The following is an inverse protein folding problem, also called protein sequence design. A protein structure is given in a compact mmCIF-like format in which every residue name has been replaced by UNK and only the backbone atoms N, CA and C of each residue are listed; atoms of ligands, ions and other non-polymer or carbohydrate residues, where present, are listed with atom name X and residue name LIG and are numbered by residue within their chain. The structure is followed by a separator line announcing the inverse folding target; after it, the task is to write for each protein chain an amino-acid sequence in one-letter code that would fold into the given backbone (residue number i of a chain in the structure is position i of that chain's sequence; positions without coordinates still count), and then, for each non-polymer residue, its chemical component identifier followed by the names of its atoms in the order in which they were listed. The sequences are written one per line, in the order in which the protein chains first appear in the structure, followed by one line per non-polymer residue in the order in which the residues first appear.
data_IF_687544982717
#
_entry.id   IF_687544982717
#
_cell.length_a   1.000
_cell.length_b   1.000
_cell.length_c   1.000
_cell.angle_alpha   90.00
_cell.angle_beta   90.00
_cell.angle_gamma   90.00
#
_symmetry.space_group_name_H-M   'P 1'
#
loop_
_entity.id
_entity.type
_entity.pdbx_description
1 polymer ?
#
# COMPACT_ATOMS: atom_id res chain seq x y z
N UNK A 1 10.85 21.94 -0.57
CA UNK A 1 10.11 21.10 -1.72
C UNK A 1 10.40 20.23 -2.12
N UNK A 2 12.06 19.64 -2.60
CA UNK A 2 12.00 18.44 -2.93
C UNK A 2 13.00 17.73 -1.85
N UNK A 3 13.44 18.09 -0.78
CA UNK A 3 13.00 18.10 0.81
C UNK A 3 12.45 17.56 1.35
N UNK A 4 11.74 18.36 1.30
CA UNK A 4 10.10 17.54 2.16
C UNK A 4 9.61 16.47 1.32
N UNK A 5 9.57 16.21 -0.30
CA UNK A 5 8.98 15.16 -0.88
C UNK A 5 9.57 14.08 -0.84
N UNK A 6 10.99 14.02 -0.28
CA UNK A 6 12.05 13.19 0.02
C UNK A 6 11.55 12.74 1.60
N UNK A 7 10.96 13.87 2.58
CA UNK A 7 10.62 13.12 3.48
C UNK A 7 9.35 12.40 3.79
N UNK A 8 8.57 12.96 2.84
CA UNK A 8 7.34 12.23 2.84
C UNK A 8 7.27 10.81 2.44
N UNK A 9 8.21 10.49 0.92
CA UNK A 9 8.44 9.45 0.42
C UNK A 9 9.08 8.24 1.46
N UNK A 10 10.10 8.91 2.46
CA UNK A 10 10.81 8.03 3.66
C UNK A 10 9.83 7.85 4.37
N UNK A 11 9.39 8.07 4.88
CA UNK A 11 7.80 8.52 5.62
C UNK A 11 7.07 7.23 5.77
N UNK A 12 6.71 7.39 4.74
CA UNK A 12 5.80 6.36 3.80
C UNK A 12 6.43 4.76 2.99
N UNK A 13 7.41 5.13 2.80
CA UNK A 13 8.73 3.76 2.92
C UNK A 13 8.82 3.08 3.78
N UNK A 14 9.04 3.73 5.13
CA UNK A 14 9.02 3.43 6.89
C UNK A 14 8.16 2.26 7.27
N UNK A 15 6.63 3.68 7.17
CA UNK A 15 5.20 2.63 7.51
C UNK A 15 5.52 1.78 6.20
N UNK A 16 5.13 1.72 5.45
CA UNK A 16 4.94 0.44 4.51
C UNK A 16 5.82 -0.93 4.98
N UNK A 17 6.81 -1.01 4.95
CA UNK A 17 8.29 -2.23 5.66
C UNK A 17 7.70 -2.36 7.12
N UNK A 18 7.30 -1.27 7.96
CA UNK A 18 7.01 -1.64 9.37
C UNK A 18 5.58 -2.75 9.10
N UNK A 19 4.89 -2.10 8.02
CA UNK A 19 3.39 -3.11 7.93
C UNK A 19 3.89 -4.40 7.81
N UNK A 20 5.09 -4.59 7.19
CA UNK A 20 5.47 -5.85 6.67
C UNK A 20 6.11 -6.62 7.58
N UNK A 21 7.34 -5.93 8.28
CA UNK A 21 7.86 -6.91 8.48
C UNK A 21 7.34 -6.54 10.40
N UNK A 22 6.56 -6.14 10.90
CA UNK A 22 6.03 -6.30 12.21
C UNK A 22 5.25 -7.57 12.55
N UNK A 23 5.08 -8.43 11.55
CA UNK A 23 4.32 -9.54 11.60
C UNK A 23 5.37 -10.64 10.81
N UNK A 24 5.05 -12.00 12.03
CA UNK A 24 5.49 -13.30 11.18
C UNK A 24 5.14 -13.54 10.10
N UNK A 25 5.77 -14.34 9.44
CA UNK A 25 5.72 -15.15 8.37
C UNK A 25 4.58 -15.40 7.82
N UNK A 26 3.53 -16.64 9.17
CA UNK A 26 2.46 -17.24 8.93
C UNK A 26 1.38 -15.78 8.85
N UNK A 27 1.64 -14.74 9.82
CA UNK A 27 0.71 -13.91 9.51
C UNK A 27 0.47 -13.09 8.05
N UNK A 28 1.80 -12.83 7.27
CA UNK A 28 1.13 -11.97 5.60
C UNK A 28 0.39 -13.04 4.97
N UNK A 29 0.31 -14.56 5.70
CA UNK A 29 -1.01 -15.45 4.83
C UNK A 29 -2.43 -14.98 5.52
N UNK A 30 -2.47 -14.25 4.75
CA UNK A 30 -4.48 -13.74 5.63
C UNK A 30 -4.81 -14.48 4.85
N UNK A 31 -6.55 -14.86 5.25
CA UNK A 31 -7.55 -15.77 4.82
C UNK A 31 -7.86 -14.49 3.89
N UNK A 32 -8.49 -15.69 2.98
CA UNK A 32 -9.18 -14.38 1.82
C UNK A 32 -10.66 -13.76 2.10
N UNK A 33 -10.33 -12.66 1.75
CA UNK A 33 -11.59 -12.14 2.11
C UNK A 33 -11.72 -10.70 0.74
N UNK A 34 -13.29 -10.35 0.26
CA UNK A 34 -13.71 -9.78 -1.13
C UNK A 34 -13.20 -8.50 -0.71
N UNK A 35 -13.23 -7.74 0.09
CA UNK A 35 -12.97 -6.20 0.71
C UNK A 35 -11.67 -5.89 1.25
N UNK A 36 -10.62 -6.78 0.92
CA UNK A 36 -9.21 -6.11 1.43
C UNK A 36 -7.69 -6.98 0.19
N UNK A 37 -7.15 -6.70 0.24
CA UNK A 37 -6.08 -7.85 -0.15
C UNK A 37 -4.62 -7.90 1.15
N UNK A 38 -4.34 -8.98 0.17
CA UNK A 38 -2.76 -9.39 1.13
C UNK A 38 -2.13 -8.64 1.13
N UNK A 39 -1.20 -8.37 2.29
CA UNK A 39 -0.29 -7.46 2.40
C UNK A 39 0.96 -7.44 2.01
N UNK A 40 1.22 -8.85 1.03
CA UNK A 40 2.44 -8.69 0.04
C UNK A 40 2.20 -8.38 -1.03
N UNK A 41 0.92 -8.68 -1.42
CA UNK A 41 0.31 -8.10 -2.43
C UNK A 41 0.26 -6.49 -2.81
N UNK A 42 -0.49 -5.69 -1.91
CA UNK A 42 -0.28 -4.37 -1.36
C UNK A 42 0.75 -3.84 -1.46
N UNK A 43 1.98 -4.42 -0.78
CA UNK A 43 3.32 -3.53 -0.85
C UNK A 43 4.02 -3.82 -2.55
N UNK A 44 3.92 -5.18 -3.35
CA UNK A 44 4.29 -4.97 -4.14
C UNK A 44 3.21 -4.14 -5.29
N UNK A 45 2.37 -3.93 -5.77
CA UNK A 45 2.03 -3.28 -6.21
C UNK A 45 1.54 -1.75 -6.22
N UNK A 46 1.77 -1.44 -5.04
CA UNK A 46 1.87 -0.26 -4.43
C UNK A 46 3.49 0.50 -4.90
N UNK A 47 4.59 -0.43 -5.00
CA UNK A 47 5.65 -0.31 -5.41
C UNK A 47 5.54 -0.15 -6.99
N UNK A 48 5.17 -0.82 -7.53
CA UNK A 48 4.73 -1.05 -8.86
C UNK A 48 4.12 0.76 -9.53
N UNK A 49 3.06 0.72 -8.41
CA UNK A 49 2.71 2.41 -9.04
C UNK A 49 3.71 3.34 -9.19
N UNK A 50 4.86 3.51 -8.46
CA UNK A 50 6.30 4.19 -9.22
C UNK A 50 6.69 4.25 -10.25
N UNK A 51 6.54 2.85 -10.67
CA UNK A 51 7.09 2.47 -12.15
C UNK A 51 6.38 2.71 -12.98
N UNK A 52 5.10 2.71 -13.03
CA UNK A 52 3.94 2.94 -13.91
C UNK A 52 4.31 4.73 -14.28
N UNK A 53 3.70 5.82 -12.71
CA UNK A 53 3.50 7.02 -12.92
C UNK A 53 4.96 7.90 -12.87
N UNK A 54 5.69 7.02 -12.22
CA UNK A 54 7.04 7.87 -12.19
C UNK A 54 7.87 7.39 -13.26
N UNK A 55 8.60 6.04 -13.08
CA UNK A 55 9.33 5.95 -14.35
C UNK A 55 9.27 6.21 -15.53
N UNK A 56 7.86 5.16 -16.10
CA UNK A 56 7.30 5.15 -17.33
C UNK A 56 6.93 6.86 -18.27
N UNK A 57 6.32 7.11 -17.32
CA UNK A 57 5.33 8.47 -17.65
C UNK A 57 6.40 9.47 -17.79
N UNK A 58 7.17 9.69 -17.57
CA UNK A 58 8.05 10.84 -16.98
C UNK A 58 9.56 10.63 -17.99
N UNK A 59 10.45 9.51 -17.83
CA UNK A 59 11.08 8.99 -18.71
C UNK A 59 11.15 7.78 -19.54
N UNK A 60 9.77 6.98 -19.62
CA UNK A 60 10.16 5.65 -20.96
C UNK A 60 10.46 4.91 -20.09
N UNK A 61 10.63 4.63 -18.92
CA UNK A 61 11.70 3.63 -18.14
C UNK A 61 11.08 2.48 -18.09
N UNK A 62 11.14 1.74 -18.23
CA UNK A 62 10.34 0.00 -18.35
C UNK A 62 10.66 -0.47 -16.46
N UNK A 63 9.68 -1.14 -15.84
CA UNK A 63 9.56 -1.64 -15.31
C UNK A 63 10.39 -2.52 -14.41
N UNK A 64 11.30 -2.83 -13.25
CA UNK A 64 12.63 -3.40 -13.09
C UNK A 64 12.23 -5.03 -13.65
N UNK A 65 11.16 -5.71 -13.35
CA UNK A 65 10.81 -6.78 -13.86
C UNK A 65 9.60 -6.78 -14.65
N UNK A 66 9.98 -6.45 -15.64
CA UNK A 66 8.39 -6.24 -16.50
C UNK A 66 7.58 -7.42 -16.66
N UNK A 67 8.02 -8.90 -16.68
CA UNK A 67 6.82 -10.01 -16.01
C UNK A 67 6.10 -10.33 -15.25
N UNK A 68 6.31 -9.28 -14.20
CA UNK A 68 5.62 -8.89 -12.78
C UNK A 68 4.30 -8.11 -13.38
N UNK A 69 4.16 -7.00 -14.32
CA UNK A 69 3.56 -6.23 -14.26
C UNK A 69 1.98 -6.62 -14.38
N UNK A 70 1.43 -7.65 -15.18
CA UNK A 70 0.27 -8.12 -15.01
C UNK A 70 -0.23 -8.57 -13.68
N UNK A 71 0.74 -8.94 -12.82
CA UNK A 71 0.75 -9.06 -11.72
C UNK A 71 0.57 -8.49 -10.39
N UNK A 72 1.32 -7.14 -10.52
CA UNK A 72 0.55 -6.23 -9.87
C UNK A 72 -0.18 -4.96 -9.88
N UNK A 73 -0.48 -5.30 -11.11
CA UNK A 73 -1.82 -4.40 -11.90
C UNK A 73 -2.93 -4.85 -11.86
N UNK A 74 -3.68 -4.16 -10.88
CA UNK A 74 -4.99 -4.53 -10.30
C UNK A 74 -6.17 -4.57 -11.58
N UNK A 75 -6.31 -3.98 -12.12
CA UNK A 75 -6.71 -4.14 -13.77
C UNK A 75 -6.45 -5.34 -14.31
N UNK A 76 -5.64 -6.17 -14.34
CA UNK A 76 -5.38 -7.26 -14.74
C UNK A 76 -5.11 -8.80 -14.01
N UNK A 77 -4.66 -8.19 -12.89
CA UNK A 77 -4.53 -9.55 -11.86
C UNK A 77 -6.21 -9.77 -10.92
N UNK A 78 -6.98 -11.18 -11.50
CA UNK A 78 -7.84 -11.25 -10.79
C UNK A 78 -7.83 -11.23 -9.11
N UNK A 79 -8.65 -10.67 -8.31
CA UNK A 79 -9.12 -10.13 -6.98
C UNK A 79 -8.49 -11.42 -6.02
N UNK A 80 -9.02 -12.67 -6.63
CA UNK A 80 -8.47 -14.02 -5.97
C UNK A 80 -7.10 -14.38 -6.10
N UNK A 81 -6.74 -14.10 -7.34
CA UNK A 81 -5.73 -14.64 -7.49
C UNK A 81 -4.41 -14.18 -7.00
N UNK A 82 -4.55 -12.75 -6.45
CA UNK A 82 -3.37 -11.70 -5.26
C UNK A 82 -3.34 -12.87 -3.98
N UNK A 83 -3.87 -14.06 -3.57
CA UNK A 83 -3.85 -14.57 -2.76
C UNK A 83 -2.41 -16.20 -3.04
N UNK A 84 -2.11 -16.07 -4.68
CA UNK A 84 -1.64 -17.26 -4.51
C UNK A 84 -0.15 -16.94 -4.65
N UNK A 85 0.16 -18.04 -4.15
CA UNK A 85 1.84 -17.95 -3.25
C UNK A 85 2.56 -18.11 -4.50
N UNK A 86 2.57 -19.08 -5.42
CA UNK A 86 2.83 -19.33 -6.54
C UNK A 86 2.86 -18.48 -8.12
N UNK A 87 2.32 -17.36 -7.75
CA UNK A 87 2.68 -16.04 -8.52
C UNK A 87 3.37 -14.64 -7.93
N UNK A 88 3.48 -14.85 -6.75
CA UNK A 88 4.32 -13.71 -6.26
C UNK A 88 5.22 -14.16 -5.16
N UNK A 89 6.50 -13.27 -5.68
CA UNK A 89 7.58 -13.54 -4.46
C UNK A 89 7.24 -13.59 -3.27
N UNK A 90 8.24 -14.42 -2.47
CA UNK A 90 8.36 -14.08 -1.11
C UNK A 90 8.04 -12.67 -0.23
N UNK A 91 8.12 -12.55 1.08
CA UNK A 91 8.37 -11.78 1.89
C UNK A 91 9.98 -11.12 1.40
N UNK A 92 11.10 -11.37 1.46
CA UNK A 92 12.47 -11.40 1.13
C UNK A 92 12.64 -10.59 -0.09
N UNK A 93 11.89 -10.86 -1.18
CA UNK A 93 12.02 -10.33 -2.74
C UNK A 93 11.67 -9.14 -2.63
N UNK A 94 10.00 -9.24 -1.91
CA UNK A 94 9.28 -8.35 -2.20
C UNK A 94 9.59 -7.29 -1.60
N UNK A 95 10.42 -7.14 -0.31
CA UNK A 95 10.81 -6.21 0.42
C UNK A 95 12.01 -5.56 -0.41
N UNK A 96 12.62 -6.68 -1.27
CA UNK A 96 14.20 -5.80 -1.87
C UNK A 96 13.54 -5.43 -3.28
N UNK A 97 12.67 -5.96 -3.88
CA UNK A 97 11.79 -5.28 -5.11
C UNK A 97 11.40 -3.62 -4.40
N UNK A 98 10.29 -3.35 -3.41
CA UNK A 98 10.08 -2.23 -2.88
C UNK A 98 11.07 -1.62 -2.82
N UNK A 99 12.07 -2.06 -1.95
CA UNK A 99 13.30 -1.10 -1.70
C UNK A 99 14.25 -0.53 -3.17
N UNK A 100 13.98 -0.92 -3.56
CA UNK A 100 14.46 -0.89 -5.07
C UNK A 100 14.47 0.07 -5.99
N UNK A 101 12.90 0.24 -5.89
CA UNK A 101 11.93 1.24 -6.65
C UNK A 101 12.32 2.27 -5.39
N UNK A 102 12.11 2.37 -4.26
CA UNK A 102 12.05 3.66 -3.34
C UNK A 102 13.58 4.42 -3.46
N UNK A 103 14.61 3.74 -3.93
CA UNK A 103 15.75 3.91 -3.81
C UNK A 103 16.27 4.78 -5.17
N UNK A 104 15.25 3.93 -6.41
CA UNK A 104 15.40 4.50 -7.77
C UNK A 104 14.44 6.29 -7.38
N UNK A 105 13.61 5.93 -7.20
CA UNK A 105 12.69 7.30 -7.33
C UNK A 105 13.13 8.77 -6.32
N UNK A 106 13.75 7.96 -5.07
CA UNK A 106 14.86 9.29 -4.10
C UNK A 106 15.95 10.02 -5.43
N UNK A 107 16.73 8.78 -5.41
CA UNK A 107 17.78 9.33 -6.42
C UNK A 107 17.13 10.25 -7.62
N UNK A 108 16.33 9.70 -8.38
CA UNK A 108 15.35 10.65 -9.38
C UNK A 108 15.16 12.44 -8.90
N UNK A 109 14.49 11.64 -7.31
CA UNK A 109 13.64 13.34 -6.95
C UNK A 109 15.33 14.26 -6.66
N UNK A 110 16.21 13.13 -6.37
CA UNK A 110 17.43 14.27 -6.44
C UNK A 110 18.43 14.96 -7.26
N UNK A 111 18.08 13.95 -8.41
CA UNK A 111 19.22 14.50 -9.83
C UNK A 111 18.55 15.03 -10.66
N UNK A 112 16.90 14.85 -10.95
CA UNK A 112 16.51 15.56 -12.00
C UNK A 112 15.56 16.81 -11.55
N UNK A 113 15.41 17.62 -12.52
CA UNK A 113 14.69 18.72 -11.93
C UNK A 113 13.20 18.49 -11.98
N UNK A 114 12.49 19.55 -11.00
CA UNK A 114 11.29 19.23 -9.92
C UNK A 114 10.65 20.24 -10.42
N UNK A 115 9.87 19.95 -11.76
CA UNK A 115 9.23 20.25 -13.04
C UNK A 115 7.00 20.36 -11.74
N UNK A 116 6.23 21.25 -12.52
CA UNK A 116 5.24 21.02 -11.58
C UNK A 116 4.49 19.63 -11.78
N UNK A 117 4.90 19.10 -13.40
CA UNK A 117 4.45 17.55 -13.71
C UNK A 117 5.02 16.32 -12.83
N UNK A 118 6.27 16.77 -12.63
CA UNK A 118 7.27 15.82 -11.68
C UNK A 118 6.84 15.87 -10.54
N UNK A 119 6.43 16.91 -9.83
CA UNK A 119 5.80 17.11 -8.77
C UNK A 119 4.66 16.38 -8.23
N UNK A 120 3.80 16.99 -9.04
CA UNK A 120 2.41 15.86 -9.15
C UNK A 120 2.27 14.36 -9.18
N UNK A 121 3.18 13.62 -10.01
CA UNK A 121 3.21 12.36 -10.19
C UNK A 121 4.35 11.89 -9.14
N UNK A 122 5.26 12.56 -8.74
CA UNK A 122 5.56 12.06 -6.81
C UNK A 122 4.47 11.89 -6.33
N UNK A 123 4.07 13.32 -5.47
CA UNK A 123 3.00 13.39 -4.72
C UNK A 123 2.02 12.48 -5.29
N UNK A 124 1.90 11.88 -6.40
CA UNK A 124 0.05 11.54 -6.73
C UNK A 124 0.58 9.38 -6.09
N UNK A 125 1.64 9.22 -6.60
CA UNK A 125 2.17 8.05 -5.98
C UNK A 125 2.88 7.41 -4.72
N UNK A 126 2.89 9.04 -4.11
CA UNK A 126 3.40 9.03 -2.59
C UNK A 126 1.90 8.80 -2.18
N UNK A 127 0.72 9.80 -2.23
CA UNK A 127 -0.57 9.43 -2.18
C UNK A 127 -1.32 7.89 -2.90
N UNK A 128 -0.97 7.13 -3.23
CA UNK A 128 -1.32 6.41 -3.89
C UNK A 128 -0.81 5.05 -2.68
N UNK A 129 0.53 5.13 -2.42
CA UNK A 129 1.03 4.54 -1.48
C UNK A 129 0.36 4.31 -0.15
N UNK A 130 -0.14 5.90 0.35
CA UNK A 130 -0.36 6.09 1.98
C UNK A 130 -2.40 5.40 1.72
N UNK A 131 -2.60 5.36 0.49
CA UNK A 131 -3.97 4.77 0.47
C UNK A 131 -3.21 3.14 1.16
N UNK A 132 -2.43 2.38 0.43
CA UNK A 132 -2.32 0.77 0.40
C UNK A 132 -2.01 0.66 2.05
N UNK A 133 -1.29 1.90 2.71
CA UNK A 133 -1.51 1.61 3.92
C UNK A 133 -2.68 1.54 4.70
N UNK A 134 -3.52 2.28 4.57
CA UNK A 134 -4.53 2.08 4.80
C UNK A 134 -5.35 0.85 4.68
N UNK A 135 -5.36 0.57 3.33
CA UNK A 135 -5.62 -0.81 3.04
C UNK A 135 -5.21 -1.79 3.86
N UNK A 136 -4.01 -1.80 3.95
CA UNK A 136 -3.10 -2.89 4.85
C UNK A 136 -3.46 -3.35 6.47
N UNK A 137 -3.69 -2.00 7.14
CA UNK A 137 -4.09 -1.73 8.10
C UNK A 137 -5.29 -2.30 8.41
N UNK A 138 -6.37 -2.09 7.53
CA UNK A 138 -7.83 -2.45 7.50
C UNK A 138 -7.83 -3.96 7.17
N UNK A 139 -7.03 -4.64 5.76
CA UNK A 139 -6.78 -6.12 5.87
C UNK A 139 -6.60 -6.29 7.27
N UNK A 140 -5.43 -6.10 8.75
CA UNK A 140 -5.02 -6.57 9.78
C UNK A 140 -5.99 -6.87 10.88
N UNK A 141 -7.18 -5.31 10.92
CA UNK A 141 -8.63 -5.57 11.56
C UNK A 141 -9.03 -6.38 11.15
N UNK A 142 -9.42 -6.85 9.90
CA UNK A 142 -10.37 -7.49 9.57
C UNK A 142 -10.06 -8.92 9.82
N UNK A 143 -8.75 -9.72 9.46
CA UNK A 143 -8.26 -10.40 10.21
C UNK A 143 -8.10 -10.57 11.34
N UNK A 144 -8.63 -9.63 12.43
CA UNK A 144 -8.04 -9.24 14.08
C UNK A 144 -7.22 -9.51 14.77
N UNK A 145 -6.14 -8.94 13.68
CA UNK A 145 -4.57 -9.03 14.22
C UNK A 145 -4.48 -7.79 14.87
N UNK A 146 -3.95 -7.59 16.03
CA UNK A 146 -3.18 -6.54 16.65
C UNK A 146 -2.75 -5.56 16.08
N UNK A 147 -3.28 -4.28 16.84
CA UNK A 147 -2.82 -2.84 15.72
C UNK A 147 -1.03 -2.71 15.65
N UNK A 148 -0.56 -2.32 14.75
CA UNK A 148 0.67 -1.55 14.09
C UNK A 148 1.12 -1.48 15.24
N UNK A 149 2.69 -1.44 15.18
CA UNK A 149 3.38 -0.88 16.21
C UNK A 149 3.15 0.62 16.64
N UNK A 150 3.41 1.10 15.42
CA UNK A 150 3.28 2.90 15.29
C UNK A 150 1.91 2.91 15.92
N UNK A 151 0.94 2.63 15.73
CA UNK A 151 -0.45 2.92 16.09
C UNK A 151 -0.72 3.29 17.35
N UNK A 152 -1.04 5.31 17.61
CA UNK A 152 -1.04 6.15 18.49
C UNK A 152 -2.34 5.68 18.84
N UNK A 153 -2.34 5.32 20.35
CA UNK A 153 -3.70 5.30 21.18
C UNK A 153 -4.24 6.31 20.68
N UNK A 154 -5.53 5.97 19.85
CA UNK A 154 -6.72 7.26 19.88
C UNK A 154 -7.04 7.40 21.19
N UNK A 155 -6.76 8.92 21.58
CA UNK A 155 -7.87 9.68 22.32
C UNK A 155 -9.39 9.40 22.51
N UNK A 156 -9.88 8.50 22.59
CA UNK A 156 -11.27 8.53 22.23
C UNK A 156 -12.03 9.84 22.47
N UNK A 157 -12.41 10.24 21.26
CA UNK A 157 -12.76 11.75 21.95
C UNK A 157 -14.42 11.49 22.64
N UNK A 158 -14.68 11.94 24.14
CA UNK A 158 -15.57 11.85 24.88
C UNK A 158 -16.90 11.98 23.45
N UNK A 159 -17.45 10.73 22.91
CA UNK A 159 -18.66 10.18 22.21
C UNK A 159 -19.67 9.83 23.61
N UNK A 160 -20.75 10.52 23.93
CA UNK A 160 -21.80 10.06 24.37
C UNK A 160 -22.34 9.12 23.25
N UNK A 161 -22.90 7.95 24.27
CA UNK A 161 -23.75 7.14 23.81
C UNK A 161 -24.81 7.70 23.23
N UNK A 162 -24.75 6.94 21.55
CA UNK A 162 -25.52 7.23 21.08
C UNK A 162 -26.78 6.35 21.19
N UNK A 163 -27.85 5.92 22.16
CA UNK A 163 -28.77 5.61 21.70
C UNK A 163 -29.41 5.40 20.08
N UNK A 164 -29.31 4.48 18.92
CA UNK A 164 -29.75 3.92 18.16
C UNK A 164 -31.58 4.32 18.57
N UNK A 165 -32.02 4.97 17.25
CA UNK A 165 -33.50 4.84 17.25
C UNK A 165 -33.32 3.44 15.68
N UNK A 166 -33.07 2.00 15.80
CA UNK A 166 -33.74 0.99 15.12
C UNK A 166 -34.21 0.65 15.39
N UNK A 167 -35.90 1.09 15.27
CA UNK A 167 -37.14 0.82 15.40
C UNK A 167 -37.00 -0.08 13.70
N UNK A 168 -37.13 -1.36 14.25
CA UNK A 168 -37.58 -2.75 13.02
C UNK A 168 -38.97 -2.23 13.13
N UNK A 169 -38.89 -2.24 12.00
CA UNK A 169 -40.45 -2.75 11.20
C UNK A 169 -40.94 -3.80 11.03
N UNK A 170 -42.15 -4.31 11.74
CA UNK A 170 -42.29 -6.01 11.47
C UNK A 170 -43.32 -5.92 10.02
N UNK A 171 -42.41 -6.58 9.99
CA UNK A 171 -43.50 -7.24 8.12
C UNK A 171 -44.56 -7.47 8.16
N UNK A 172 -45.49 -6.85 7.22
CA UNK A 172 -46.56 -6.98 7.25
C UNK A 172 -46.97 -8.08 6.13
N UNK A 173 -47.87 -9.10 6.17
CA UNK A 173 -47.77 -10.11 5.12
C UNK A 173 -49.00 -10.00 4.54
#
# INVERSE_FOLDING_TARGET
MKDELLQELERTRQRTRALITSLPEAMLDVPYHPGVNPPLWEMGHSAFFYEVFVFNLLDGIASFNPAMDDLWDSFHIEHRDRWSRNLFPGREETLAYFDTVYDRVAERILSQSLDDRTLYLNRYAIFHQNMHIESMIWCRQTVGYTAPPDAKSIRRAPGEPVTGDASSRPDAG
#
